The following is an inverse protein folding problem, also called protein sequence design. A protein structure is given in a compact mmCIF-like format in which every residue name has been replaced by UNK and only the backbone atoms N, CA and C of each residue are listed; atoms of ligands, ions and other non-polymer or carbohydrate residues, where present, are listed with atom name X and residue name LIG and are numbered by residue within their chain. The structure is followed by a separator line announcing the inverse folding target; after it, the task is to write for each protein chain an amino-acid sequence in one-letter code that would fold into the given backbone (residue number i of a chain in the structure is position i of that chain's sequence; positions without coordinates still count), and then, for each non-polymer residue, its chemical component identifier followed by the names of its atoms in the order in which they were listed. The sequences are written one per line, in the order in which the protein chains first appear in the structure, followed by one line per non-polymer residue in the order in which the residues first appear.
data_IF_662003409182
#
_entry.id   IF_662003409182
#
_cell.length_a   1.000
_cell.length_b   1.000
_cell.length_c   1.000
_cell.angle_alpha   90.00
_cell.angle_beta   90.00
_cell.angle_gamma   90.00
#
_symmetry.space_group_name_H-M   'P 1'
#
loop_
_entity.id
_entity.type
_entity.pdbx_description
1 polymer ?
#
# COMPACT_ATOMS: atom_id res chain seq x y z
N UNK A 1 -26.21 -7.90 -12.11
CA UNK A 1 -25.20 -7.94 -13.46
C UNK A 1 -24.34 -6.96 -12.70
N UNK A 2 -24.99 -5.40 -12.10
CA UNK A 2 -23.44 -4.76 -11.44
C UNK A 2 -22.30 -4.72 -10.65
N UNK A 3 -22.08 -6.49 -9.96
CA UNK A 3 -21.21 -6.86 -9.38
C UNK A 3 -20.38 -7.56 -9.68
N UNK A 4 -20.38 -7.75 -11.36
CA UNK A 4 -19.36 -8.96 -11.45
C UNK A 4 -18.06 -8.39 -12.10
N UNK A 5 -16.89 -8.61 -11.84
CA UNK A 5 -15.43 -7.68 -12.06
C UNK A 5 -15.91 -8.39 -13.60
N UNK A 6 -15.34 -7.87 -14.09
CA UNK A 6 -14.57 -7.70 -15.85
C UNK A 6 -13.84 -7.62 -16.08
N UNK A 7 -12.84 -8.54 -16.34
CA UNK A 7 -11.41 -8.29 -16.62
C UNK A 7 -11.26 -7.73 -18.19
N UNK A 8 -10.67 -6.39 -18.24
CA UNK A 8 -10.96 -5.84 -19.80
C UNK A 8 -9.02 -5.91 -19.82
N UNK A 9 -8.95 -6.24 -21.03
CA UNK A 9 -7.71 -5.81 -21.93
C UNK A 9 -7.08 -4.47 -21.97
N UNK A 10 -8.37 -3.81 -22.11
CA UNK A 10 -7.80 -2.78 -22.22
C UNK A 10 -7.66 -1.77 -21.03
N UNK A 11 -6.20 -0.76 -20.66
CA UNK A 11 -5.40 -0.81 -19.64
C UNK A 11 -6.37 1.15 -19.80
N UNK A 12 -6.75 1.71 -18.69
CA UNK A 12 -7.24 3.19 -18.31
C UNK A 12 -5.69 3.87 -19.29
N UNK A 13 -4.53 3.74 -19.01
CA UNK A 13 -3.56 4.81 -19.15
C UNK A 13 -2.52 3.46 -19.75
N UNK A 14 -1.37 3.82 -20.79
CA UNK A 14 -0.44 3.06 -21.50
C UNK A 14 0.26 2.70 -20.25
N UNK A 15 0.62 3.98 -19.17
CA UNK A 15 1.40 3.37 -17.68
C UNK A 15 1.02 2.68 -16.78
N UNK A 16 0.16 2.06 -16.97
CA UNK A 16 -0.50 0.96 -16.46
C UNK A 16 -0.10 -0.36 -16.88
N UNK A 17 0.65 -0.42 -18.07
CA UNK A 17 0.86 -1.74 -18.49
C UNK A 17 2.97 -1.41 -18.16
N UNK A 18 3.36 -1.72 -17.48
CA UNK A 18 4.80 -1.81 -17.17
C UNK A 18 4.78 -3.87 -16.19
N UNK A 19 6.41 -3.36 -16.52
CA UNK A 19 7.30 -4.55 -15.45
C UNK A 19 7.37 -4.04 -14.39
N UNK A 20 7.04 -5.04 -13.08
CA UNK A 20 7.66 -4.14 -11.61
C UNK A 20 8.70 -5.46 -11.05
N UNK A 21 10.00 -5.42 -10.84
CA UNK A 21 10.91 -6.15 -10.46
C UNK A 21 10.62 -6.40 -8.76
N UNK A 22 10.59 -8.20 -8.31
CA UNK A 22 10.41 -8.24 -7.49
C UNK A 22 11.12 -8.55 -6.67
N UNK A 23 11.26 -7.94 -4.99
CA UNK A 23 12.44 -8.30 -4.37
C UNK A 23 12.46 -10.03 -4.15
N UNK A 24 13.76 -10.89 -3.95
CA UNK A 24 14.00 -11.94 -3.49
C UNK A 24 12.93 -12.95 -2.78
N UNK A 25 12.66 -12.56 -1.45
CA UNK A 25 11.43 -12.35 -0.27
C UNK A 25 10.17 -12.44 -0.28
N UNK A 26 9.80 -11.47 -1.61
CA UNK A 26 8.00 -11.48 -2.11
C UNK A 26 7.83 -12.55 -3.28
N UNK A 27 9.18 -12.53 -4.01
CA UNK A 27 8.94 -13.58 -5.03
C UNK A 27 9.04 -14.93 -4.61
N UNK A 28 9.78 -15.21 -3.53
CA UNK A 28 9.20 -16.58 -2.63
C UNK A 28 8.04 -16.62 -2.18
N UNK A 29 7.50 -15.79 -1.14
CA UNK A 29 6.20 -15.72 -0.89
C UNK A 29 4.83 -15.87 -1.71
N UNK A 30 5.63 -15.56 -2.76
CA UNK A 30 4.24 -15.37 -4.44
C UNK A 30 4.49 -16.61 -5.21
N UNK A 31 5.71 -17.79 -5.16
CA UNK A 31 6.00 -19.10 -5.75
C UNK A 31 4.88 -19.63 -4.47
N UNK A 32 5.24 -19.86 -3.20
CA UNK A 32 4.78 -20.87 -2.27
C UNK A 32 3.55 -20.47 -2.32
N UNK A 33 2.82 -19.53 -2.36
CA UNK A 33 1.18 -19.21 -2.48
C UNK A 33 0.72 -19.60 -3.80
N UNK A 34 1.69 -19.84 -4.86
CA UNK A 34 1.04 -20.20 -6.35
C UNK A 34 0.60 -22.15 -6.15
N UNK A 35 2.00 -22.36 -5.51
CA UNK A 35 1.80 -23.40 -5.33
C UNK A 35 0.61 -24.91 -4.72
N UNK A 36 -0.43 -23.62 -3.98
CA UNK A 36 -1.36 -23.53 -3.28
C UNK A 36 -2.48 -23.16 -4.06
N UNK A 37 -2.31 -22.51 -5.12
CA UNK A 37 -3.56 -21.98 -5.85
C UNK A 37 -3.51 -22.59 -7.09
N UNK A 38 -4.38 -22.91 -8.00
CA UNK A 38 -4.92 -23.58 -8.80
C UNK A 38 -5.70 -21.87 -10.21
N UNK A 39 -5.35 -20.84 -9.36
CA UNK A 39 -5.99 -19.73 -10.35
C UNK A 39 -4.82 -19.03 -10.67
N UNK A 40 -5.19 -17.79 -12.19
CA UNK A 40 -4.17 -16.87 -12.60
C UNK A 40 -4.06 -15.97 -11.83
N UNK A 41 -4.90 -16.26 -10.96
CA UNK A 41 -5.05 -14.39 -10.54
C UNK A 41 -3.85 -14.07 -9.40
N UNK A 42 -2.93 -13.28 -8.37
CA UNK A 42 -2.46 -13.90 -7.23
C UNK A 42 -3.35 -13.66 -6.31
N UNK A 43 -4.51 -12.90 -6.23
CA UNK A 43 -5.70 -13.00 -5.15
C UNK A 43 -6.93 -13.53 -6.12
N UNK A 44 -7.06 -14.52 -5.73
CA UNK A 44 -8.42 -14.98 -6.68
C UNK A 44 -9.90 -14.95 -5.37
N UNK A 45 -10.82 -14.87 -6.07
CA UNK A 45 -12.28 -15.56 -5.45
C UNK A 45 -12.02 -17.17 -4.72
N UNK A 46 -13.24 -17.40 -4.40
CA UNK A 46 -13.18 -18.95 -4.10
C UNK A 46 -12.97 -19.43 -5.28
N UNK A 47 -13.65 -19.14 -6.50
CA UNK A 47 -14.28 -19.68 -7.73
C UNK A 47 -12.79 -20.12 -8.86
N UNK A 48 -11.31 -19.42 -8.07
CA UNK A 48 -10.45 -19.14 -8.72
C UNK A 48 -10.37 -18.03 -9.75
N UNK A 49 -11.48 -17.13 -9.89
CA UNK A 49 -11.57 -16.00 -10.36
C UNK A 49 -11.34 -14.21 -9.97
N UNK A 50 -11.33 -13.32 -10.31
CA UNK A 50 -10.60 -12.32 -10.16
C UNK A 50 -11.58 -11.96 -9.31
N UNK A 51 -11.19 -11.22 -7.70
CA UNK A 51 -12.24 -10.54 -6.61
C UNK A 51 -13.07 -9.34 -7.49
N UNK A 52 -14.65 -9.56 -6.82
CA UNK A 52 -15.23 -8.12 -6.82
C UNK A 52 -14.67 -7.22 -6.00
N UNK A 53 -15.23 -5.82 -6.69
CA UNK A 53 -14.74 -4.69 -5.38
C UNK A 53 -15.46 -5.07 -4.04
N UNK A 54 -16.64 -5.74 -3.74
CA UNK A 54 -16.64 -6.00 -2.47
C UNK A 54 -16.29 -7.00 -1.79
N UNK A 55 -15.76 -8.08 -2.50
CA UNK A 55 -14.87 -9.58 -2.01
C UNK A 55 -13.52 -8.55 -1.34
N UNK A 56 -13.11 -7.65 -2.52
CA UNK A 56 -11.42 -6.94 -2.03
C UNK A 56 -11.68 -6.24 -0.95
N UNK A 57 -12.71 -5.37 -0.47
CA UNK A 57 -13.24 -4.38 0.57
C UNK A 57 -13.15 -5.73 1.94
N UNK A 58 -13.84 -6.85 1.80
CA UNK A 58 -14.16 -7.40 2.77
C UNK A 58 -12.67 -7.54 3.32
N UNK A 59 -11.85 -8.24 2.49
CA UNK A 59 -10.48 -8.91 2.41
C UNK A 59 -9.64 -7.76 3.13
N UNK A 60 -9.58 -6.39 2.60
CA UNK A 60 -9.15 -4.83 3.51
C UNK A 60 -9.08 -4.91 4.54
N UNK A 61 -10.64 -5.45 4.78
CA UNK A 61 -11.35 -4.49 6.16
C UNK A 61 -10.66 -5.99 7.37
N UNK A 62 -10.28 -7.14 7.21
CA UNK A 62 -9.36 -8.20 8.30
C UNK A 62 -7.58 -6.81 7.95
N UNK A 63 -6.98 -6.49 7.32
CA UNK A 63 -5.85 -5.29 7.23
C UNK A 63 -6.58 -4.45 8.46
N UNK A 64 -7.55 -3.58 7.83
CA UNK A 64 -7.99 -2.74 8.92
C UNK A 64 -8.32 -2.67 10.37
N UNK A 65 -9.11 -4.14 10.58
CA UNK A 65 -9.10 -4.56 11.81
C UNK A 65 -8.62 -4.61 12.92
N UNK A 66 -6.85 -4.68 12.43
CA UNK A 66 -5.95 -4.59 13.05
C UNK A 66 -5.28 -3.07 13.63
N UNK A 67 -6.02 -2.07 13.23
CA UNK A 67 -5.55 -1.04 13.55
C UNK A 67 -5.62 -0.65 15.29
N UNK A 68 -4.88 -0.34 15.96
CA UNK A 68 -4.91 -0.05 17.27
C UNK A 68 -5.34 1.61 17.15
N UNK A 69 -6.54 2.06 17.10
CA UNK A 69 -7.42 3.58 16.90
C UNK A 69 -8.47 3.18 17.48
N UNK A 70 -8.77 4.15 17.83
CA UNK A 70 -10.79 4.74 18.89
C UNK A 70 -11.24 4.74 17.47
N UNK A 71 -12.38 3.76 17.33
CA UNK A 71 -13.56 4.00 16.19
C UNK A 71 -14.75 3.68 17.39
N UNK A 72 -15.89 3.71 16.60
CA UNK A 72 -17.31 3.17 16.82
C UNK A 72 -17.49 1.97 16.66
N UNK A 73 -17.42 1.14 17.50
CA UNK A 73 -18.22 -0.49 17.53
C UNK A 73 -19.31 -0.48 17.86
N UNK A 74 -20.43 -1.34 17.93
CA UNK A 74 -21.73 -1.97 17.64
C UNK A 74 -21.49 -3.24 18.76
N UNK A 75 -22.57 -2.98 19.94
CA UNK A 75 -22.81 -4.29 20.91
C UNK A 75 -24.51 -4.06 20.76
N UNK A 76 -25.10 -6.01 20.90
CA UNK A 76 -26.09 -6.06 21.04
C UNK A 76 -26.63 -5.83 22.55
N UNK A 77 -27.68 -5.27 22.61
CA UNK A 77 -27.98 -4.74 23.91
C UNK A 77 -29.63 -5.18 24.02
N UNK A 78 -30.31 -6.31 24.26
CA UNK A 78 -31.91 -5.99 24.89
C UNK A 78 -32.26 -6.10 23.25
N UNK A 79 -31.64 -6.90 22.62
CA UNK A 79 -32.09 -7.09 20.88
C UNK A 79 -31.91 -5.51 20.17
N UNK A 80 -31.07 -4.69 20.70
CA UNK A 80 -30.66 -3.61 19.93
C UNK A 80 -29.49 -3.30 19.37
N UNK A 81 -29.01 -3.04 18.53
CA UNK A 81 -27.90 -2.25 18.55
C UNK A 81 -27.18 -1.27 18.74
N UNK A 82 -26.35 -1.01 19.81
CA UNK A 82 -25.87 0.11 20.83
C UNK A 82 -24.34 0.34 20.02
N UNK A 83 -24.25 1.59 19.56
CA UNK A 83 -23.24 2.38 19.66
C UNK A 83 -22.30 2.69 20.58
N UNK A 84 -20.70 2.04 20.78
CA UNK A 84 -19.99 2.48 21.48
C UNK A 84 -18.26 2.88 21.57
N UNK A 85 -17.48 3.71 22.35
CA UNK A 85 -16.76 3.73 21.35
C UNK A 85 -15.81 2.93 22.06
N UNK A 86 -14.64 1.46 21.02
CA UNK A 86 -13.70 1.04 21.21
C UNK A 86 -12.29 2.00 21.43
N UNK A 87 -11.50 1.72 22.33
CA UNK A 87 -10.00 2.11 22.46
C UNK A 87 -9.38 0.57 22.41
N UNK A 88 -8.87 0.22 21.41
CA UNK A 88 -7.98 -1.22 21.26
C UNK A 88 -6.87 -1.07 21.69
N UNK A 89 -6.26 -1.41 22.24
CA UNK A 89 -4.88 -1.01 22.17
C UNK A 89 -3.64 -2.16 21.59
N UNK A 90 -2.13 -1.66 21.38
CA UNK A 90 -1.53 -2.33 20.88
C UNK A 90 -0.84 -3.76 21.48
N UNK A 91 -0.85 -5.43 21.04
CA UNK A 91 -1.50 -6.71 21.30
C UNK A 91 -2.89 -6.76 22.03
N UNK A 92 -3.34 -6.27 21.99
CA UNK A 92 -4.79 -7.11 22.43
C UNK A 92 -5.49 -7.63 21.88
N UNK A 93 -6.21 -8.91 21.70
CA UNK A 93 -7.14 -9.64 21.32
C UNK A 93 -8.22 -8.70 20.92
N UNK A 94 -9.16 -8.90 19.73
CA UNK A 94 -10.19 -8.25 19.67
C UNK A 94 -11.18 -8.90 20.52
N UNK A 95 -11.90 -8.30 21.15
CA UNK A 95 -13.13 -9.08 21.57
C UNK A 95 -14.24 -10.23 21.03
N UNK A 96 -14.43 -9.81 19.45
CA UNK A 96 -15.46 -9.98 18.71
C UNK A 96 -14.77 -11.16 17.92
N UNK A 97 -13.51 -11.49 18.00
CA UNK A 97 -12.99 -12.18 17.06
C UNK A 97 -11.30 -12.67 17.57
N UNK A 98 -11.07 -13.41 18.15
CA UNK A 98 -9.66 -13.93 19.42
C UNK A 98 -8.68 -13.96 18.28
N UNK A 99 -8.92 -13.93 16.64
CA UNK A 99 -7.82 -14.37 16.24
C UNK A 99 -7.22 -13.26 14.96
N UNK A 100 -7.81 -12.15 16.01
CA UNK A 100 -7.27 -10.64 15.21
C UNK A 100 -6.84 -9.87 16.42
N UNK A 101 -5.29 -9.75 16.38
CA UNK A 101 -4.49 -9.18 17.40
C UNK A 101 -4.47 -7.23 17.02
N UNK A 102 -4.64 -6.30 17.76
CA UNK A 102 -3.76 -5.50 16.98
C UNK A 102 -2.27 -4.89 17.05
N UNK A 103 -2.60 -4.91 15.70
CA UNK A 103 -1.20 -4.91 15.44
C UNK A 103 -0.69 -3.41 14.89
N UNK A 104 -1.24 -2.61 14.67
CA UNK A 104 -1.02 -1.40 13.72
C UNK A 104 -1.58 -0.57 14.40
N UNK A 105 -0.80 0.52 14.82
CA UNK A 105 -0.75 1.82 15.46
C UNK A 105 -0.81 3.03 14.25
N UNK A 106 -1.37 2.72 13.09
CA UNK A 106 -1.59 3.68 12.17
C UNK A 106 -2.17 2.89 11.03
N UNK A 107 -3.44 4.14 10.57
CA UNK A 107 -3.84 3.42 9.38
C UNK A 107 -3.66 2.95 8.14
N UNK A 108 -4.00 2.03 7.39
CA UNK A 108 -3.37 1.44 6.31
C UNK A 108 -4.44 1.57 5.29
N UNK A 109 -4.31 2.08 4.22
CA UNK A 109 -4.75 2.20 2.59
C UNK A 109 -3.78 1.66 1.46
N UNK A 110 -4.41 0.78 1.09
CA UNK A 110 -3.80 0.47 -0.65
C UNK A 110 -2.80 1.85 -0.89
N UNK A 111 -3.37 3.11 -0.90
CA UNK A 111 -3.08 4.69 -1.55
C UNK A 111 -1.99 4.73 -0.32
N UNK A 112 -1.92 5.04 1.03
CA UNK A 112 -0.64 5.01 1.90
C UNK A 112 0.62 4.37 1.30
N UNK A 113 0.11 2.61 0.96
CA UNK A 113 1.27 1.96 0.58
C UNK A 113 1.45 2.11 -0.46
N UNK A 114 1.00 2.70 -1.20
CA UNK A 114 1.93 3.28 -2.58
C UNK A 114 2.65 4.45 -2.37
N UNK A 115 2.00 5.35 -1.53
CA UNK A 115 2.77 6.51 -1.22
C UNK A 115 4.15 6.28 -0.35
N UNK A 116 4.15 4.84 0.54
CA UNK A 116 5.28 4.77 1.16
C UNK A 116 6.10 4.34 0.21
N UNK A 117 6.00 2.68 -0.55
CA UNK A 117 6.73 2.81 -1.43
C UNK A 117 7.04 3.91 -2.48
N UNK A 118 6.77 5.02 -2.89
CA UNK A 118 7.20 5.73 -3.90
C UNK A 118 8.21 6.35 -2.99
N UNK A 119 7.58 7.06 -1.57
CA UNK A 119 8.47 8.00 -0.63
C UNK A 119 9.57 6.69 -0.06
N UNK A 120 9.84 5.75 -0.29
CA UNK A 120 11.21 4.71 -0.12
C UNK A 120 11.92 4.30 -1.20
N UNK A 121 11.40 5.05 -2.36
CA UNK A 121 12.42 4.61 -3.80
C UNK A 121 12.82 6.35 -3.69
N UNK A 122 12.41 7.10 -3.69
CA UNK A 122 13.07 8.58 -3.60
C UNK A 122 14.15 8.10 -2.84
N UNK A 123 14.23 8.07 -1.14
CA UNK A 123 14.75 8.13 -0.16
C UNK A 123 16.15 7.00 -0.63
N UNK A 124 15.88 5.74 -1.11
CA UNK A 124 16.88 5.06 -1.91
C UNK A 124 17.49 6.13 -3.18
N UNK A 125 17.16 7.06 -3.14
CA UNK A 125 18.05 7.82 -4.11
C UNK A 125 17.53 7.06 -6.05
N UNK A 126 16.42 6.82 -6.15
CA UNK A 126 15.92 5.55 -7.58
C UNK A 126 15.78 6.84 -8.27
N UNK A 127 16.03 7.09 -9.52
CA UNK A 127 16.08 8.13 -10.13
C UNK A 127 14.01 8.64 -10.51
N UNK A 128 13.68 10.05 -10.78
CA UNK A 128 12.42 9.78 -10.50
C UNK A 128 11.38 9.31 -11.87
N UNK A 129 12.62 9.27 -13.14
CA UNK A 129 11.84 8.55 -14.48
C UNK A 129 11.43 6.98 -14.25
N UNK A 130 12.40 6.05 -13.13
CA UNK A 130 12.38 4.54 -12.91
C UNK A 130 11.21 4.97 -12.07
N UNK A 131 11.16 6.04 -10.73
CA UNK A 131 9.90 5.64 -9.78
C UNK A 131 8.86 6.08 -10.29
N UNK A 132 8.77 6.65 -11.68
CA UNK A 132 7.14 7.19 -12.18
C UNK A 132 6.67 6.07 -12.83
N UNK A 133 7.84 5.32 -13.58
CA UNK A 133 7.54 3.75 -14.28
C UNK A 133 6.88 2.91 -13.16
N UNK A 134 7.57 2.23 -12.12
CA UNK A 134 7.03 1.34 -10.94
C UNK A 134 5.72 2.08 -10.27
N UNK A 135 5.97 3.47 -10.20
CA UNK A 135 4.38 3.62 -9.99
C UNK A 135 3.20 3.62 -10.98
N UNK A 136 3.89 3.69 -11.88
CA UNK A 136 2.69 3.76 -13.42
C UNK A 136 1.98 4.99 -13.42
N UNK A 137 2.24 6.36 -12.76
CA UNK A 137 2.26 7.74 -13.24
C UNK A 137 2.13 8.01 -14.27
N UNK A 138 0.90 8.08 -15.36
CA UNK A 138 0.92 8.90 -16.46
C UNK A 138 1.10 9.86 -16.68
N UNK A 139 1.19 10.57 -15.66
CA UNK A 139 1.86 12.20 -15.45
C UNK A 139 3.65 12.44 -14.40
N UNK A 140 4.43 12.66 -15.45
CA UNK A 140 5.96 12.88 -14.64
C UNK A 140 5.17 13.52 -13.31
N UNK A 141 4.62 14.96 -13.33
CA UNK A 141 4.67 15.82 -12.54
C UNK A 141 3.95 15.30 -11.19
N UNK A 142 3.26 14.53 -10.72
CA UNK A 142 2.79 13.65 -9.53
C UNK A 142 4.04 13.08 -9.21
N UNK A 143 4.89 12.61 -9.74
CA UNK A 143 6.49 11.88 -9.44
C UNK A 143 7.29 12.91 -8.99
N UNK A 144 7.43 14.31 -9.74
CA UNK A 144 8.18 14.84 -9.46
C UNK A 144 7.81 15.91 -7.86
N UNK A 145 6.24 16.12 -7.75
CA UNK A 145 5.66 16.77 -6.92
C UNK A 145 6.14 16.02 -5.33
N UNK A 146 5.73 14.41 -5.44
CA UNK A 146 6.52 13.58 -4.39
C UNK A 146 7.71 13.54 -3.75
N UNK A 147 8.19 13.87 -5.11
CA UNK A 147 9.85 14.14 -4.77
C UNK A 147 10.57 15.26 -4.53
N UNK A 148 10.01 15.85 -4.83
CA UNK A 148 10.48 17.66 -3.89
C UNK A 148 9.79 17.51 -2.91
N UNK A 149 8.71 17.26 -2.34
CA UNK A 149 8.03 17.37 -0.89
C UNK A 149 9.30 16.40 0.25
N UNK A 150 9.30 15.11 -0.36
CA UNK A 150 10.66 14.16 0.20
C UNK A 150 11.97 15.06 0.20
N UNK A 151 12.53 15.80 -0.71
CA UNK A 151 13.68 16.11 -0.42
C UNK A 151 14.00 17.29 0.20
N UNK A 152 13.22 18.14 0.16
CA UNK A 152 12.46 19.45 1.41
C UNK A 152 12.39 19.13 2.53
N UNK A 153 12.21 18.15 2.83
CA UNK A 153 12.20 18.04 3.79
C UNK A 153 13.33 17.19 5.25
N UNK A 154 14.05 17.29 3.85
CA UNK A 154 15.59 17.07 4.64
C UNK A 154 16.72 17.96 4.02
N UNK A 155 16.37 19.12 4.65
CA UNK A 155 17.44 19.87 4.16
C UNK A 155 18.89 20.41 4.15
N UNK A 156 19.38 19.25 5.29
CA UNK A 156 20.76 19.36 5.36
C UNK A 156 21.36 18.54 4.29
N UNK A 157 20.15 17.13 3.82
CA UNK A 157 20.72 16.69 2.32
C UNK A 157 21.41 17.62 1.58
N UNK A 158 20.08 18.34 0.76
CA UNK A 158 20.16 19.30 -0.13
C UNK A 158 21.85 19.87 0.32
N UNK A 159 21.92 20.88 1.61
CA UNK A 159 22.98 21.72 1.55
C UNK A 159 24.37 20.68 1.27
N UNK A 160 24.32 19.23 1.44
CA UNK A 160 25.30 18.36 1.57
C UNK A 160 25.68 17.95 0.05
N UNK A 161 24.64 17.78 -0.83
CA UNK A 161 24.78 17.51 -1.81
C UNK A 161 24.78 18.88 -2.62
N UNK A 162 24.44 20.24 -2.24
CA UNK A 162 25.05 21.46 -2.92
C UNK A 162 26.05 21.49 -2.83
N UNK A 163 26.81 21.53 -1.61
CA UNK A 163 28.33 21.47 -1.36
C UNK A 163 29.49 20.66 -1.43
N UNK A 164 29.09 19.31 -1.78
CA UNK A 164 29.45 18.77 -2.93
C UNK A 164 29.92 18.83 -4.45
N UNK A 165 28.67 19.21 -5.03
CA UNK A 165 28.31 19.82 -5.93
C UNK A 165 29.40 20.66 -6.92
N UNK A 166 30.13 21.59 -5.68
CA UNK A 166 30.89 22.68 -5.89
C UNK A 166 32.53 22.70 -5.47
N UNK A 167 32.45 21.58 -4.91
CA UNK A 167 33.27 21.21 -4.21
C UNK A 167 34.68 20.91 -5.24
N UNK A 168 34.59 20.78 -6.29
CA UNK A 168 35.07 20.09 -7.71
C UNK A 168 34.97 21.14 -8.17
N UNK A 169 34.59 22.21 -8.10
CA UNK A 169 35.21 23.50 -9.23
C UNK A 169 36.21 24.19 -8.48
N UNK A 170 36.63 24.31 -7.12
CA UNK A 170 37.86 24.81 -6.48
C UNK A 170 39.26 24.07 -6.71
N UNK A 171 39.29 22.55 -7.61
CA UNK A 171 40.22 22.24 -7.94
C UNK A 171 40.72 22.10 -9.17
N UNK A 172 39.63 22.91 -10.31
CA UNK A 172 40.49 23.36 -11.31
C UNK A 172 41.52 24.80 -11.50
#
# INVERSE_FOLDING_TARGET
EHNRPVVSTELKTAAAKRNIPLPDHLAACLREAKKNSTSDYVVANRDGGPLSYTQFKRLWQYVVTRTAKPRIARKLVDGKYVKYMLYPELGEKARNNGHVVYSLDFDVTPHLLRHTYITNLIHASVDPKTVQYLAGHENSRITMDIYAKVKYNRPDDVVKTMAAAFTEWDAL
#
